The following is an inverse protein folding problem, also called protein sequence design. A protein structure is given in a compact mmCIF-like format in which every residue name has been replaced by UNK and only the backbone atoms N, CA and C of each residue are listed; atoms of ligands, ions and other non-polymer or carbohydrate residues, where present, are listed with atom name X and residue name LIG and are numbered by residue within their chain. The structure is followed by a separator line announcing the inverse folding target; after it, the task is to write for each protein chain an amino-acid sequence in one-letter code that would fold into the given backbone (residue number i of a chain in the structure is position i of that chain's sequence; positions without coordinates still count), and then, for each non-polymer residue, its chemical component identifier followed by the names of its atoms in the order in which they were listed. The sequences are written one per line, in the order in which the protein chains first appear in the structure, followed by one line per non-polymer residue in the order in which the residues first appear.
data_IF_222676119234
#
_entry.id   IF_222676119234
#
_cell.length_a   1.000
_cell.length_b   1.000
_cell.length_c   1.000
_cell.angle_alpha   90.00
_cell.angle_beta   90.00
_cell.angle_gamma   90.00
#
_symmetry.space_group_name_H-M   'P 1'
#
loop_
_entity.id
_entity.type
_entity.pdbx_description
1 polymer ?
#
# COMPACT_ATOMS: atom_id res chain seq x y z
N UNK A 1 13.15 -11.99 23.16
CA UNK A 1 11.80 -11.63 22.25
C UNK A 1 12.26 -12.76 20.79
N UNK A 2 11.13 -13.56 20.74
CA UNK A 2 11.44 -14.37 19.55
C UNK A 2 11.49 -14.20 18.03
N UNK A 3 11.70 -14.70 17.38
CA UNK A 3 11.52 -14.05 16.17
C UNK A 3 10.33 -13.31 15.10
N UNK A 4 9.42 -14.61 16.00
CA UNK A 4 8.05 -14.70 15.45
C UNK A 4 7.36 -13.69 16.12
N UNK A 5 7.88 -12.87 17.54
CA UNK A 5 7.51 -11.97 18.17
C UNK A 5 7.72 -10.37 17.57
N UNK A 6 9.26 -10.18 16.84
CA UNK A 6 9.42 -8.85 16.07
C UNK A 6 8.99 -9.17 15.34
N UNK A 7 8.70 -9.89 14.18
CA UNK A 7 8.13 -9.71 12.75
C UNK A 7 6.56 -9.32 12.76
N UNK A 8 6.00 -9.72 14.35
CA UNK A 8 4.67 -9.40 14.36
C UNK A 8 4.39 -7.71 15.04
N UNK A 9 5.70 -7.38 15.76
CA UNK A 9 5.86 -6.18 16.20
C UNK A 9 6.38 -5.37 14.90
N UNK A 10 7.11 -5.60 13.91
CA UNK A 10 7.33 -4.92 12.70
C UNK A 10 5.38 -4.38 12.03
N UNK A 11 5.17 -5.71 12.01
CA UNK A 11 3.62 -5.77 11.10
C UNK A 11 2.55 -4.83 11.64
N UNK A 12 2.87 -4.95 13.05
CA UNK A 12 1.88 -4.16 13.82
C UNK A 12 2.21 -2.34 13.83
N UNK A 13 3.89 -2.34 13.83
CA UNK A 13 4.00 -0.71 14.27
C UNK A 13 4.29 0.27 12.60
N UNK A 14 4.40 -0.78 11.65
CA UNK A 14 4.23 -0.59 9.92
C UNK A 14 2.72 -0.47 9.97
N UNK A 15 2.14 -1.05 9.91
CA UNK A 15 0.47 -1.21 9.95
C UNK A 15 0.02 0.34 10.50
N UNK A 16 0.24 0.36 11.94
CA UNK A 16 -0.38 1.27 12.68
C UNK A 16 0.39 3.04 12.27
N UNK A 17 1.55 2.82 12.13
CA UNK A 17 2.08 4.16 11.46
C UNK A 17 1.36 4.66 9.91
N UNK A 18 1.34 3.58 9.19
CA UNK A 18 0.26 3.66 8.09
C UNK A 18 -1.02 4.47 8.04
N UNK A 19 -1.74 4.07 9.32
CA UNK A 19 -2.94 4.22 9.72
C UNK A 19 -2.79 6.10 10.06
N UNK A 20 -1.98 5.98 11.27
CA UNK A 20 -2.03 7.73 11.63
C UNK A 20 -1.75 8.35 10.67
N UNK A 21 -0.83 7.98 9.89
CA UNK A 21 -0.30 8.96 8.65
C UNK A 21 -1.84 9.32 7.69
N UNK A 22 -2.30 8.36 7.49
CA UNK A 22 -3.64 8.53 6.72
C UNK A 22 -4.76 9.12 7.44
N UNK A 23 -4.72 8.81 8.26
CA UNK A 23 -5.77 9.25 9.96
C UNK A 23 -5.72 11.46 9.55
N UNK A 24 -4.12 11.03 9.82
CA UNK A 24 -3.79 12.99 9.59
C UNK A 24 -4.00 13.52 8.93
N UNK A 25 -4.84 13.40 7.50
CA UNK A 25 -5.77 14.40 6.63
C UNK A 25 -6.95 14.50 7.10
N UNK A 26 -7.29 13.85 8.41
CA UNK A 26 -8.81 14.61 8.70
C UNK A 26 -8.97 15.65 9.81
N UNK A 27 -6.98 16.20 10.14
CA UNK A 27 -7.37 17.11 10.94
C UNK A 27 -6.26 18.12 10.92
N UNK A 28 -5.54 18.20 9.75
CA UNK A 28 -4.66 19.00 8.99
C UNK A 28 -6.00 19.73 8.10
N UNK A 29 -6.30 20.49 7.82
CA UNK A 29 -7.36 21.60 7.06
C UNK A 29 -6.44 21.26 5.47
N UNK A 30 -7.50 21.60 4.49
CA UNK A 30 -6.73 20.80 3.27
C UNK A 30 -6.19 22.38 2.43
N UNK A 31 -4.47 22.79 2.75
CA UNK A 31 -3.54 23.68 2.34
C UNK A 31 -3.65 22.90 0.89
N UNK A 32 -3.23 23.63 -0.54
CA UNK A 32 -2.95 23.19 -1.12
C UNK A 32 -1.57 22.28 -1.62
N UNK A 33 -1.68 20.98 -1.23
CA UNK A 33 -0.60 19.76 -1.07
C UNK A 33 -0.24 19.90 -2.22
N UNK A 34 1.36 19.91 -2.28
CA UNK A 34 2.23 20.16 -3.45
C UNK A 34 2.12 18.09 -3.38
N UNK A 35 1.85 18.06 -4.98
CA UNK A 35 1.67 16.98 -5.82
C UNK A 35 2.42 15.92 -5.77
N UNK A 36 4.06 16.76 -5.65
CA UNK A 36 5.10 15.48 -5.00
C UNK A 36 5.24 14.72 -4.02
N UNK A 37 4.94 16.03 -3.07
CA UNK A 37 4.52 15.86 -1.28
C UNK A 37 3.43 14.62 -1.26
N UNK A 38 2.43 14.47 -1.86
CA UNK A 38 1.27 14.18 -2.07
C UNK A 38 1.31 12.84 -2.20
N UNK A 39 2.06 12.49 -3.82
CA UNK A 39 2.40 11.22 -3.68
C UNK A 39 3.37 10.35 -3.10
N UNK A 40 4.83 11.37 -2.51
CA UNK A 40 5.04 10.76 -1.65
C UNK A 40 4.43 9.89 -0.47
N UNK A 41 3.22 10.55 -0.13
CA UNK A 41 2.56 10.36 1.38
C UNK A 41 1.28 9.10 0.78
N UNK A 42 1.55 9.02 0.10
CA UNK A 42 0.67 7.14 -1.20
C UNK A 42 1.81 6.34 -0.84
N UNK A 43 2.75 7.10 -1.54
CA UNK A 43 4.07 5.87 -1.39
C UNK A 43 4.29 5.32 -0.03
N UNK A 44 4.76 6.00 1.06
CA UNK A 44 4.70 5.72 2.61
C UNK A 44 3.78 4.32 3.11
N UNK A 45 2.44 5.24 2.44
CA UNK A 45 0.89 4.72 3.00
C UNK A 45 0.76 2.65 2.55
N UNK A 46 1.68 2.90 1.18
CA UNK A 46 1.45 1.97 0.28
C UNK A 46 2.63 0.72 0.72
N UNK A 47 3.76 1.43 1.55
CA UNK A 47 4.90 0.28 2.05
C UNK A 47 4.72 0.42 3.23
N UNK A 48 3.75 0.78 4.07
CA UNK A 48 3.31 0.42 5.60
C UNK A 48 2.58 -0.48 5.17
N UNK A 49 1.59 -0.71 4.43
CA UNK A 49 0.51 -2.20 4.10
C UNK A 49 1.22 -3.01 3.75
N UNK A 50 2.36 -2.49 2.89
CA UNK A 50 3.30 -3.68 2.26
C UNK A 50 3.96 -5.06 3.48
N UNK A 51 4.66 -4.07 4.16
CA UNK A 51 5.86 -4.36 4.59
C UNK A 51 5.11 -5.12 5.95
N UNK A 52 4.19 -4.66 6.91
CA UNK A 52 2.99 -4.89 7.68
C UNK A 52 2.76 -7.08 7.05
N UNK A 53 2.39 -6.82 5.58
CA UNK A 53 2.10 -7.75 4.91
C UNK A 53 3.43 -8.38 4.82
N UNK A 54 4.19 -8.18 4.53
CA UNK A 54 5.30 -9.38 4.38
C UNK A 54 5.94 -9.21 5.66
N UNK A 55 6.23 -8.94 6.80
CA UNK A 55 6.33 -9.33 7.72
C UNK A 55 5.30 -10.32 8.79
N UNK A 56 3.54 -10.25 8.34
CA UNK A 56 3.02 -11.36 8.81
C UNK A 56 3.34 -12.74 8.01
N UNK A 57 3.39 -12.49 6.72
CA UNK A 57 3.72 -13.57 6.26
C UNK A 57 5.52 -14.64 6.51
N UNK A 58 6.19 -13.40 6.73
CA UNK A 58 6.88 -13.97 7.47
C UNK A 58 7.33 -14.80 9.35
N UNK A 59 6.67 -14.38 9.39
CA UNK A 59 5.95 -15.02 10.78
C UNK A 59 4.94 -15.62 10.57
N UNK A 60 4.20 -16.04 9.92
CA UNK A 60 3.22 -17.52 9.37
C UNK A 60 3.72 -17.98 7.90
N UNK A 61 4.92 -18.74 8.12
CA UNK A 61 5.52 -19.15 6.40
C UNK A 61 4.41 -20.19 6.63
N UNK A 62 4.11 -20.40 5.00
CA UNK A 62 4.06 -21.95 4.15
C UNK A 62 4.55 -22.94 4.57
N UNK A 63 4.11 -24.13 4.54
CA UNK A 63 4.96 -25.07 4.72
C UNK A 63 5.84 -25.87 3.52
N UNK A 64 4.84 -25.46 2.43
CA UNK A 64 5.44 -25.16 0.78
C UNK A 64 5.31 -23.97 0.28
N UNK A 65 6.33 -22.93 0.37
CA UNK A 65 6.33 -22.06 -0.03
C UNK A 65 6.13 -21.55 -1.41
N UNK A 66 7.41 -22.59 -2.71
CA UNK A 66 7.13 -22.43 -3.59
C UNK A 66 6.51 -23.04 -4.41
N UNK A 67 5.29 -23.59 -3.79
CA UNK A 67 4.11 -24.60 -4.65
C UNK A 67 2.99 -23.17 -4.52
N UNK A 68 2.36 -23.20 -6.00
CA UNK A 68 1.03 -22.31 -6.12
C UNK A 68 -0.11 -22.39 -5.37
N UNK A 69 -0.84 -21.36 -5.16
CA UNK A 69 -1.57 -21.27 -4.53
C UNK A 69 -3.56 -20.03 -5.18
N UNK A 70 -3.65 -20.95 -6.26
CA UNK A 70 -4.20 -20.32 -7.75
C UNK A 70 -5.59 -19.13 -6.59
N UNK A 71 -5.76 -19.60 -5.41
CA UNK A 71 -6.91 -18.89 -4.83
C UNK A 71 -6.42 -17.68 -4.50
N UNK A 72 -5.67 -17.18 -4.31
CA UNK A 72 -4.84 -16.33 -3.99
C UNK A 72 -3.88 -15.14 -5.46
N UNK A 73 -4.03 -15.44 -6.24
CA UNK A 73 -3.79 -14.65 -7.79
C UNK A 73 -4.69 -13.70 -7.80
N UNK A 74 -5.79 -13.71 -8.03
CA UNK A 74 -6.77 -12.85 -8.10
C UNK A 74 -6.47 -11.54 -7.38
N UNK A 75 -6.74 -11.59 -5.80
CA UNK A 75 -6.52 -10.79 -5.10
C UNK A 75 -4.87 -10.04 -5.27
N UNK A 76 -4.06 -10.63 -5.46
CA UNK A 76 -2.94 -10.32 -5.50
C UNK A 76 -2.32 -9.74 -7.07
N UNK A 77 -3.66 -10.00 -8.20
CA UNK A 77 -3.70 -8.45 -8.66
C UNK A 77 -4.68 -7.68 -8.97
N UNK A 78 -5.93 -7.91 -7.96
CA UNK A 78 -6.76 -6.66 -7.16
C UNK A 78 -6.24 -5.95 -6.56
N UNK A 79 -5.15 -5.79 -6.01
CA UNK A 79 -4.28 -5.29 -4.79
C UNK A 79 -3.57 -3.95 -5.63
N UNK A 80 -2.77 -4.01 -6.83
CA UNK A 80 -2.09 -3.06 -7.65
C UNK A 80 -2.95 -2.25 -8.47
N UNK A 81 -4.18 -2.79 -8.66
CA UNK A 81 -4.83 -2.40 -10.13
C UNK A 81 -6.20 -1.32 -8.67
N UNK A 82 -5.96 -1.70 -7.68
CA UNK A 82 -6.90 -0.73 -6.16
C UNK A 82 -5.89 0.39 -6.26
N UNK A 83 -4.75 0.29 -6.21
CA UNK A 83 -3.52 1.49 -6.20
C UNK A 83 -3.85 2.12 -7.27
N UNK A 84 -3.48 2.05 -8.48
CA UNK A 84 -3.38 2.37 -9.77
C UNK A 84 -4.92 3.25 -9.35
N UNK A 85 -6.36 2.38 -9.79
CA UNK A 85 -6.96 3.24 -9.58
C UNK A 85 -7.09 4.66 -8.25
N UNK A 86 -6.91 4.08 -7.04
CA UNK A 86 -7.32 5.37 -6.45
C UNK A 86 -5.74 6.80 -6.40
N UNK A 87 -5.07 6.03 -7.62
CA UNK A 87 -4.12 7.08 -8.35
C UNK A 87 -4.53 7.83 -9.35
N UNK A 88 -5.92 7.77 -10.47
CA UNK A 88 -6.24 8.24 -11.46
C UNK A 88 -6.72 9.80 -11.14
N UNK A 89 -5.50 10.31 -12.01
CA UNK A 89 -5.66 12.22 -11.90
C UNK A 89 -6.68 12.23 -12.39
N UNK A 90 -8.25 12.07 -12.53
CA UNK A 90 -9.46 12.65 -13.23
C UNK A 90 -10.54 12.37 -11.62
N UNK A 91 -9.38 11.72 -10.82
CA UNK A 91 -10.32 11.66 -8.82
C UNK A 91 -9.78 12.68 -8.40
N UNK A 92 -9.29 13.66 -9.07
CA UNK A 92 -8.12 14.30 -8.08
C UNK A 92 -9.02 15.85 -7.09
N UNK A 93 -9.96 16.32 -8.20
CA UNK A 93 -11.02 17.79 -8.35
C UNK A 93 -11.90 17.58 -7.18
N UNK A 94 -12.26 16.09 -7.11
CA UNK A 94 -13.81 15.50 -6.44
C UNK A 94 -12.81 14.84 -4.87
N UNK A 95 -12.05 13.86 -4.84
CA UNK A 95 -11.38 13.46 -3.91
C UNK A 95 -10.72 14.91 -2.80
N UNK A 96 -10.49 16.06 -3.55
CA UNK A 96 -9.69 17.28 -2.72
C UNK A 96 -10.55 17.88 -2.24
N UNK A 97 -11.97 17.80 -2.88
CA UNK A 97 -13.33 18.81 -2.30
C UNK A 97 -13.97 17.94 -1.21
N UNK A 98 -13.90 16.98 -1.68
CA UNK A 98 -13.96 16.17 -0.04
C UNK A 98 -13.56 15.04 0.73
N UNK A 99 -12.90 15.82 1.97
CA UNK A 99 -12.18 14.91 2.81
C UNK A 99 -12.18 13.32 3.33
N UNK A 100 -13.47 13.39 3.41
CA UNK A 100 -13.81 11.57 4.03
C UNK A 100 -13.20 11.13 2.18
N UNK A 101 -13.63 11.30 1.31
CA UNK A 101 -13.17 10.33 0.59
C UNK A 101 -11.54 10.23 -0.12
N UNK A 102 -11.01 11.18 0.32
CA UNK A 102 -9.62 11.53 0.06
C UNK A 102 -8.94 10.73 1.26
N UNK A 103 -9.01 10.99 2.51
CA UNK A 103 -8.95 9.79 3.73
C UNK A 103 -8.84 8.39 3.75
N UNK A 104 -10.38 7.96 2.45
CA UNK A 104 -11.01 7.08 2.08
C UNK A 104 -9.52 5.93 1.20
N UNK A 105 -9.78 7.08 0.51
CA UNK A 105 -8.17 6.68 -0.60
C UNK A 105 -6.95 6.62 -0.54
N UNK A 106 -6.67 7.46 1.18
CA UNK A 106 -5.13 6.69 1.58
C UNK A 106 -5.17 5.37 2.16
N UNK A 107 -6.58 5.06 2.95
CA UNK A 107 -6.71 3.66 3.72
C UNK A 107 -6.74 2.72 2.37
N UNK A 108 -6.99 2.79 1.29
CA UNK A 108 -7.37 2.78 -0.04
C UNK A 108 -5.78 2.21 -0.54
N UNK A 109 -4.99 2.67 0.19
CA UNK A 109 -3.78 2.57 -0.40
C UNK A 109 -2.69 1.96 0.23
N UNK A 110 -2.71 2.18 2.02
CA UNK A 110 -2.69 1.06 2.54
C UNK A 110 -3.16 -0.46 2.07
N UNK A 111 -4.16 -0.78 2.23
CA UNK A 111 -4.83 -1.98 1.48
C UNK A 111 -4.37 -2.29 0.63
N UNK A 112 -4.12 -1.59 -0.41
CA UNK A 112 -3.77 -1.67 -1.69
C UNK A 112 -2.25 -2.81 -1.63
N UNK A 113 -0.99 -2.03 -0.90
CA UNK A 113 -0.06 -2.34 -0.78
C UNK A 113 -0.15 -3.53 0.02
N UNK A 114 -1.26 -3.66 1.00
CA UNK A 114 -1.04 -5.30 2.11
C UNK A 114 -1.33 -6.26 1.36
N UNK A 115 -2.70 -5.82 0.61
CA UNK A 115 -3.46 -6.81 -0.31
C UNK A 115 -2.42 -7.74 -1.70
N UNK A 116 -1.22 -6.66 -1.75
CA UNK A 116 -0.41 -7.05 -3.36
C UNK A 116 0.77 -7.86 -2.49
N UNK A 117 1.24 -7.80 -1.67
CA UNK A 117 2.34 -7.93 -0.60
C UNK A 117 1.73 -9.49 0.04
N UNK A 118 0.86 -9.51 0.33
CA UNK A 118 -0.02 -10.86 1.25
C UNK A 118 -0.40 -11.43 0.50
N UNK A 119 -1.48 -11.69 -0.18
CA UNK A 119 -1.81 -12.18 -1.40
C UNK A 119 -0.61 -12.78 -2.36
N UNK A 120 0.34 -12.26 -2.85
CA UNK A 120 1.01 -12.50 -3.87
C UNK A 120 2.25 -13.23 -2.88
N UNK A 121 2.69 -13.63 -1.42
CA UNK A 121 3.79 -14.10 -0.94
C UNK A 121 2.36 -15.40 -0.83
N UNK A 122 1.16 -14.79 -0.77
CA UNK A 122 0.75 -16.58 -0.11
C UNK A 122 -0.22 -17.11 -1.88
N UNK A 123 0.33 -16.56 -2.50
CA UNK A 123 0.20 -17.46 -4.21
C UNK A 123 1.48 -18.10 -4.07
N UNK A 124 2.77 -17.41 -4.13
CA UNK A 124 3.51 -17.97 -3.98
C UNK A 124 4.91 -16.95 -3.38
N UNK A 125 6.16 -17.56 -3.32
CA UNK A 125 7.19 -16.93 -2.63
C UNK A 125 7.74 -16.07 -3.69
N UNK A 126 7.98 -15.02 -3.11
CA UNK A 126 8.49 -14.09 -3.35
C UNK A 126 7.78 -12.89 -4.57
N UNK A 127 6.66 -13.41 -4.77
CA UNK A 127 5.49 -12.61 -5.63
C UNK A 127 5.25 -11.58 -4.95
N UNK A 128 5.24 -11.81 -3.55
CA UNK A 128 4.60 -10.34 -3.17
C UNK A 128 5.40 -9.46 -2.93
N UNK A 129 6.88 -9.63 -2.62
CA UNK A 129 7.51 -8.60 -2.44
C UNK A 129 7.86 -8.11 -4.13
N UNK A 130 7.87 -9.02 -5.53
CA UNK A 130 7.98 -8.11 -6.32
C UNK A 130 6.58 -7.15 -6.92
N UNK A 131 5.45 -7.53 -6.35
CA UNK A 131 4.51 -7.08 -6.46
C UNK A 131 4.62 -5.26 -5.55
N UNK A 132 5.19 -5.62 -4.46
CA UNK A 132 4.65 -4.05 -3.59
C UNK A 132 5.89 -3.17 -4.41
N UNK A 133 7.12 -3.98 -4.75
CA UNK A 133 8.23 -2.99 -5.46
C UNK A 133 7.69 -2.58 -6.44
N UNK A 134 6.72 -3.10 -7.48
CA UNK A 134 6.34 -2.17 -8.78
C UNK A 134 5.30 -1.47 -8.24
N UNK A 135 4.61 -1.97 -7.75
CA UNK A 135 3.50 -1.00 -6.77
C UNK A 135 4.23 0.37 -5.83
N UNK A 136 5.05 0.49 -5.21
CA UNK A 136 5.64 1.42 -4.98
C UNK A 136 6.80 2.29 -5.54
N UNK A 137 7.81 1.34 -6.62
CA UNK A 137 7.87 1.85 -7.67
C UNK A 137 7.36 3.41 -8.68
N UNK A 138 5.57 2.72 -9.24
CA UNK A 138 4.80 3.56 -9.29
C UNK A 138 4.36 4.55 -9.24
N UNK A 139 4.10 4.11 -7.19
CA UNK A 139 3.91 5.87 -6.45
C UNK A 139 5.04 6.99 -6.41
N UNK A 140 6.28 6.36 -6.25
CA UNK A 140 7.71 7.06 -6.34
C UNK A 140 7.17 7.75 -7.60
N UNK A 141 7.08 6.83 -8.63
CA UNK A 141 7.46 7.73 -10.24
C UNK A 141 6.48 8.70 -10.60
N UNK A 142 5.14 8.14 -10.04
CA UNK A 142 4.55 9.49 -9.78
C UNK A 142 4.50 10.66 -9.16
N UNK A 143 5.51 10.85 -8.00
CA UNK A 143 5.87 12.12 -7.80
C UNK A 143 6.50 12.95 -8.26
N UNK A 144 7.16 12.24 -9.39
CA UNK A 144 8.12 13.03 -10.03
C UNK A 144 7.67 13.01 -11.58
N UNK A 145 6.44 13.24 -11.52
CA UNK A 145 5.96 13.26 -13.44
C UNK A 145 5.05 12.35 -14.26
N UNK A 146 5.88 11.15 -13.97
CA UNK A 146 5.49 9.97 -14.27
C UNK A 146 3.68 9.62 -14.59
N UNK A 147 3.22 10.20 -15.66
CA UNK A 147 1.73 10.17 -15.57
C UNK A 147 0.78 10.62 -15.43
N UNK A 148 1.53 12.02 -14.77
CA UNK A 148 1.04 13.37 -14.46
C UNK A 148 1.62 14.67 -15.65
N UNK A 149 0.72 15.27 -16.69
CA UNK A 149 1.20 16.19 -17.27
C UNK A 149 1.23 17.65 -16.24
N UNK A 150 2.48 19.03 -16.14
CA UNK A 150 2.30 19.63 -15.67
C UNK A 150 1.49 20.35 -15.98
#
# INVERSE_FOLDING_TARGET
MTRRGTLQVVAAASGALAFVLAARSLAVDAEPIDVRSHHLTHAVLILGGAVSALALAAAYPRRNPYSEQPQWLLPAILGPLGGMVLMIPTLYPYMNAHPVTHVLSHFGHIIAGFTAAWCGERYRARVGWAASLFLEAMAVGAAFGFGVTR
#
